data_IF_470863698797
#
_entry.id   IF_470863698797
#
_cell.length_a   1.000
_cell.length_b   1.000
_cell.length_c   1.000
_cell.angle_alpha   90.00
_cell.angle_beta   90.00
_cell.angle_gamma   90.00
#
_symmetry.space_group_name_H-M   'P 1'
#
loop_
_entity.id
_entity.type
_entity.pdbx_description
1 polymer ?
#
# COMPACT_ATOMS: atom_id res chain seq x y z
N UNK A 1 -32.50 -11.83 7.53
CA UNK A 1 -30.70 -12.69 7.68
C UNK A 1 -29.88 -12.27 6.22
N UNK A 2 -30.40 -12.29 5.27
CA UNK A 2 -29.60 -12.44 3.80
C UNK A 2 -29.41 -11.29 3.26
N UNK A 3 -30.21 -9.90 3.98
CA UNK A 3 -30.15 -8.84 3.61
C UNK A 3 -29.08 -8.53 4.87
N UNK A 4 -28.98 -8.49 5.66
CA UNK A 4 -27.89 -8.03 6.81
C UNK A 4 -26.72 -8.70 6.87
N UNK A 5 -26.65 -9.52 6.07
CA UNK A 5 -25.25 -10.65 5.27
C UNK A 5 -25.08 -9.75 4.60
N UNK A 6 -25.79 -9.23 2.96
CA UNK A 6 -25.55 -8.57 2.05
C UNK A 6 -24.92 -7.33 2.36
N UNK A 7 -25.21 -6.70 3.55
CA UNK A 7 -25.33 -4.89 3.55
C UNK A 7 -23.62 -5.32 4.44
N UNK A 8 -23.33 -6.46 5.39
CA UNK A 8 -22.58 -6.06 6.27
C UNK A 8 -21.44 -6.40 5.08
N UNK A 9 -21.34 -6.93 3.82
CA UNK A 9 -20.68 -7.79 2.79
C UNK A 9 -20.08 -6.43 1.95
N UNK A 10 -21.05 -6.05 2.20
CA UNK A 10 -20.85 -4.45 1.12
C UNK A 10 -19.81 -3.80 1.53
N UNK A 11 -20.41 -3.13 2.88
CA UNK A 11 -19.29 -2.47 3.58
C UNK A 11 -17.96 -3.13 3.94
N UNK A 12 -18.05 -4.28 3.77
CA UNK A 12 -16.45 -4.39 4.28
C UNK A 12 -15.53 -4.57 2.51
N UNK A 13 -16.60 -5.08 1.53
CA UNK A 13 -15.32 -4.77 0.02
C UNK A 13 -15.16 -3.38 -0.17
N UNK A 14 -16.37 -2.29 0.11
CA UNK A 14 -16.30 -0.63 0.09
C UNK A 14 -15.01 -0.41 0.64
N UNK A 15 -14.65 -0.94 2.01
CA UNK A 15 -13.72 -0.88 2.82
C UNK A 15 -12.26 -1.17 2.16
N UNK A 16 -12.36 -2.38 1.95
CA UNK A 16 -11.05 -3.12 1.30
C UNK A 16 -10.91 -2.13 -0.24
N UNK A 17 -11.68 -1.68 -0.64
CA UNK A 17 -11.35 -1.28 -2.03
C UNK A 17 -11.05 0.30 -1.38
N UNK A 18 -11.38 1.29 -1.12
CA UNK A 18 -10.95 2.29 -0.23
C UNK A 18 -9.58 2.40 0.25
N UNK A 19 -9.34 1.63 1.11
CA UNK A 19 -7.77 0.92 1.46
C UNK A 19 -7.03 0.31 0.57
N UNK A 20 -6.78 0.05 -0.47
CA UNK A 20 -6.64 -0.93 -0.98
C UNK A 20 -4.71 -0.58 -1.03
N UNK A 21 -4.61 0.42 -1.31
CA UNK A 21 -2.88 0.60 -1.06
C UNK A 21 -2.63 0.91 -0.34
N UNK A 22 -3.08 1.42 1.01
CA UNK A 22 -2.77 1.24 2.36
C UNK A 22 -2.94 -0.08 2.84
N UNK A 23 -3.57 -1.02 2.74
CA UNK A 23 -3.42 -2.30 2.90
C UNK A 23 -1.98 -2.75 2.20
N UNK A 24 -2.46 -2.61 0.83
CA UNK A 24 -0.62 -3.24 0.15
C UNK A 24 0.60 -2.47 0.90
N UNK A 25 0.55 -1.34 0.96
CA UNK A 25 1.91 -0.63 1.95
C UNK A 25 2.13 -1.14 2.75
N UNK A 26 1.40 -1.72 3.70
CA UNK A 26 1.32 -1.75 5.26
C UNK A 26 2.40 -3.97 4.73
N UNK A 27 1.53 -4.29 3.68
CA UNK A 27 2.12 -5.96 3.62
C UNK A 27 3.06 -6.16 2.41
N UNK A 28 3.80 -5.19 1.93
CA UNK A 28 4.39 -5.68 0.78
C UNK A 28 6.33 -5.77 1.38
N UNK A 29 6.68 -6.54 0.87
CA UNK A 29 7.84 -6.70 1.10
C UNK A 29 8.84 -6.90 -0.08
N UNK A 30 10.29 -6.06 -0.14
CA UNK A 30 10.80 -5.84 -1.72
C UNK A 30 11.07 -7.37 -1.75
N UNK A 31 11.12 -7.75 -3.34
CA UNK A 31 11.50 -9.69 -3.91
C UNK A 31 13.08 -9.84 -2.87
N UNK A 32 13.89 -10.89 -3.26
CA UNK A 32 14.33 -11.66 -2.26
C UNK A 32 15.79 -11.00 -3.30
N UNK A 33 16.66 -10.68 -2.50
CA UNK A 33 17.86 -10.15 -2.74
C UNK A 33 17.78 -8.66 -3.13
N UNK A 34 17.00 -7.39 -2.62
CA UNK A 34 16.19 -6.77 -3.21
C UNK A 34 16.16 -5.77 -1.22
N UNK A 35 16.64 -4.87 -1.25
CA UNK A 35 16.11 -3.83 -0.44
C UNK A 35 15.37 -2.77 -0.30
N UNK A 36 14.77 -2.24 0.89
CA UNK A 36 13.88 -0.95 0.79
C UNK A 36 14.99 0.32 0.97
N UNK A 37 14.81 1.08 -0.22
CA UNK A 37 15.84 2.64 0.07
C UNK A 37 15.26 3.28 0.79
N UNK A 38 15.16 3.68 2.07
CA UNK A 38 14.46 3.95 3.06
C UNK A 38 14.50 5.40 2.90
N UNK A 39 15.87 5.62 2.48
CA UNK A 39 16.35 7.29 2.37
C UNK A 39 15.40 7.88 0.98
N UNK A 40 15.66 7.24 0.11
CA UNK A 40 14.72 8.08 -1.38
C UNK A 40 12.88 7.73 -0.22
N UNK A 41 12.40 6.75 -0.06
CA UNK A 41 11.30 6.60 0.49
C UNK A 41 10.72 7.76 1.49
N UNK A 42 11.75 8.24 2.65
CA UNK A 42 11.93 9.31 3.33
C UNK A 42 11.63 10.78 2.71
N UNK A 43 12.47 10.93 1.72
CA UNK A 43 13.16 12.37 0.84
C UNK A 43 11.38 12.52 0.00
N UNK A 44 10.82 10.85 -0.68
CA UNK A 44 10.00 11.57 -1.63
C UNK A 44 8.83 11.50 -0.42
N UNK A 45 8.58 11.33 0.85
CA UNK A 45 7.70 11.21 1.60
C UNK A 45 7.16 12.85 2.03
N UNK A 46 8.56 13.16 2.38
CA UNK A 46 8.52 15.08 2.31
C UNK A 46 8.47 15.87 1.63
N UNK A 47 8.83 15.34 0.06
CA UNK A 47 8.59 16.49 -1.18
C UNK A 47 7.48 16.07 -1.80
N UNK A 48 6.56 14.57 -2.30
CA UNK A 48 5.68 14.36 -2.84
C UNK A 48 4.48 14.39 -1.95
N UNK A 49 4.49 13.88 -0.76
CA UNK A 49 3.37 13.57 0.27
C UNK A 49 3.19 12.10 0.39
N UNK A 50 2.46 11.80 1.50
CA UNK A 50 1.99 10.13 1.49
C UNK A 50 1.69 9.42 0.57
N UNK A 51 0.20 10.13 -0.43
CA UNK A 51 0.06 9.27 -1.09
C UNK A 51 0.48 8.76 -2.66
N UNK A 52 1.52 10.14 -2.95
CA UNK A 52 2.48 9.34 -4.02
C UNK A 52 3.55 8.77 -3.65
N UNK A 53 3.93 9.13 -2.38
CA UNK A 53 5.10 7.99 -2.27
C UNK A 53 4.47 6.48 -1.63
N UNK A 54 3.69 6.10 -1.15
CA UNK A 54 2.37 5.21 -0.76
C UNK A 54 2.42 4.34 -2.20
N UNK A 55 2.15 5.20 -3.21
CA UNK A 55 1.86 4.61 -4.37
C UNK A 55 2.97 4.24 -5.02
N UNK A 56 4.10 4.88 -5.28
CA UNK A 56 5.22 4.30 -5.68
C UNK A 56 6.16 2.73 -5.17
N UNK A 57 6.03 3.20 -3.35
CA UNK A 57 6.19 1.76 -3.01
C UNK A 57 5.43 1.05 -3.20
N UNK A 58 4.33 0.88 -3.26
CA UNK A 58 3.30 -0.25 -4.10
C UNK A 58 4.07 -0.71 -5.69
N UNK A 59 4.69 -0.04 -5.79
CA UNK A 59 4.97 -0.48 -7.63
C UNK A 59 6.43 -1.04 -7.22
N UNK A 60 7.09 -0.71 -5.98
CA UNK A 60 8.75 -1.26 -6.39
C UNK A 60 9.71 -0.19 -6.31
N UNK A 61 9.51 1.07 -6.80
CA UNK A 61 10.20 2.03 -6.71
C UNK A 61 11.17 2.60 -6.17
N UNK A 62 11.35 2.11 -4.81
CA UNK A 62 12.22 2.06 -3.69
C UNK A 62 13.04 0.58 -3.46
N UNK A 63 13.08 -0.76 -4.12
CA UNK A 63 13.50 -1.77 -3.82
C UNK A 63 14.92 -1.29 -5.24
N UNK A 64 15.81 -1.51 -3.78
CA UNK A 64 17.50 -1.66 -4.49
C UNK A 64 17.83 -3.07 -4.40
N UNK A 65 18.64 -3.51 -5.75
CA UNK A 65 18.87 -5.27 -5.16
C UNK A 65 20.80 -4.79 -4.66
N UNK A 66 20.54 -5.89 -3.67
CA UNK A 66 21.44 -5.91 -2.58
C UNK A 66 23.35 -5.79 -3.45
#
# INVERSE_FOLDING_TARGET
MAELISGILTIIVCYLLGHWDEIKFNNRTPPDGYHTDHEALNRDLVLKGKNETMRRFNRGEYDVKD
#
